data_IF_635631188513
#
_entry.id   IF_635631188513
#
_cell.length_a   1.000
_cell.length_b   1.000
_cell.length_c   1.000
_cell.angle_alpha   90.00
_cell.angle_beta   90.00
_cell.angle_gamma   90.00
#
_symmetry.space_group_name_H-M   'P 1'
#
loop_
_entity.id
_entity.type
_entity.pdbx_description
1 polymer ?
#
# COMPACT_ATOMS: atom_id res chain seq x y z
N UNK A 1 -26.05 -21.21 -6.98
CA UNK A 1 -25.80 -21.04 -5.73
C UNK A 1 -24.33 -21.96 -5.42
N UNK A 2 -23.73 -22.87 -6.77
CA UNK A 2 -22.69 -23.75 -6.40
C UNK A 2 -21.23 -23.14 -7.05
N UNK A 3 -21.89 -21.88 -7.96
CA UNK A 3 -20.96 -20.68 -8.91
C UNK A 3 -20.00 -19.81 -7.78
N UNK A 4 -20.77 -19.54 -6.69
CA UNK A 4 -20.94 -18.07 -5.91
C UNK A 4 -20.13 -18.63 -4.98
N UNK A 5 -19.74 -20.22 -4.30
CA UNK A 5 -18.94 -20.36 -3.65
C UNK A 5 -17.50 -20.93 -4.15
N UNK A 6 -17.19 -20.86 -5.67
CA UNK A 6 -15.58 -21.07 -6.21
C UNK A 6 -15.75 -19.83 -6.64
N UNK A 7 -16.28 -18.91 -6.56
CA UNK A 7 -15.49 -17.93 -6.80
C UNK A 7 -15.49 -16.81 -5.11
N UNK A 8 -15.67 -17.33 -3.71
CA UNK A 8 -15.58 -16.74 -2.88
C UNK A 8 -14.32 -16.95 -2.53
N UNK A 9 -13.79 -17.84 -2.89
CA UNK A 9 -12.97 -18.63 -2.27
C UNK A 9 -11.35 -18.69 -3.17
N UNK A 10 -11.24 -17.87 -4.51
CA UNK A 10 -9.95 -17.73 -5.21
C UNK A 10 -9.37 -16.28 -4.82
N UNK A 11 -10.26 -15.21 -4.44
CA UNK A 11 -9.92 -13.86 -3.95
C UNK A 11 -9.52 -13.67 -2.48
N UNK A 12 -10.30 -13.67 -1.95
CA UNK A 12 -10.18 -13.22 -0.07
C UNK A 12 -11.19 -14.42 0.07
N UNK A 13 -10.66 -15.79 0.91
CA UNK A 13 -11.79 -16.85 1.31
C UNK A 13 -12.80 -15.86 2.59
N UNK A 14 -13.68 -16.92 2.84
CA UNK A 14 -14.77 -16.34 4.21
C UNK A 14 -13.89 -15.98 5.24
N UNK A 15 -12.78 -16.76 5.88
CA UNK A 15 -12.26 -17.01 7.13
C UNK A 15 -11.25 -15.64 7.03
N UNK A 16 -10.65 -15.32 5.96
CA UNK A 16 -9.99 -13.61 5.76
C UNK A 16 -11.09 -12.56 6.16
N UNK A 17 -11.98 -12.75 5.10
CA UNK A 17 -12.83 -11.95 5.52
C UNK A 17 -13.97 -11.61 6.87
N UNK A 18 -13.89 -12.76 7.62
CA UNK A 18 -14.57 -13.02 8.87
C UNK A 18 -13.45 -12.25 9.51
N UNK A 19 -12.27 -12.70 9.65
CA UNK A 19 -11.46 -12.12 10.85
C UNK A 19 -11.30 -10.60 10.35
N UNK A 20 -11.12 -9.66 9.50
CA UNK A 20 -11.06 -8.49 8.81
C UNK A 20 -12.36 -8.02 10.14
N UNK A 21 -13.74 -8.78 9.22
CA UNK A 21 -14.77 -7.78 9.94
C UNK A 21 -14.82 -8.03 11.77
N UNK A 22 -14.29 -9.00 11.85
CA UNK A 22 -14.15 -8.79 13.33
C UNK A 22 -13.20 -7.72 13.96
N UNK A 23 -11.82 -7.57 13.49
CA UNK A 23 -11.14 -6.62 14.02
C UNK A 23 -11.76 -5.40 13.99
N UNK A 24 -12.09 -4.77 12.46
CA UNK A 24 -13.06 -3.70 12.58
C UNK A 24 -14.04 -3.45 12.98
N UNK A 25 -14.81 -4.20 13.61
CA UNK A 25 -15.78 -4.53 14.41
C UNK A 25 -15.46 -4.40 15.87
N UNK A 26 -13.97 -4.02 16.24
CA UNK A 26 -13.51 -4.67 18.11
C UNK A 26 -13.91 -5.62 18.55
N UNK A 27 -14.37 -6.72 17.93
CA UNK A 27 -14.75 -8.19 18.50
C UNK A 27 -13.46 -8.93 19.12
N UNK A 28 -12.36 -8.58 19.24
CA UNK A 28 -10.97 -9.32 19.03
C UNK A 28 -10.81 -10.78 18.24
N UNK A 29 -9.97 -10.97 18.74
CA UNK A 29 -9.42 -12.19 17.17
C UNK A 29 -9.30 -13.88 17.86
N UNK A 30 -10.07 -14.30 19.25
CA UNK A 30 -9.98 -14.94 19.91
C UNK A 30 -10.69 -15.74 19.34
N UNK A 31 -10.19 -17.32 18.84
CA UNK A 31 -10.94 -18.39 18.81
C UNK A 31 -10.53 -19.68 19.60
N UNK A 32 -11.94 -20.32 20.08
CA UNK A 32 -12.00 -20.88 21.04
C UNK A 32 -11.97 -22.31 20.54
N UNK A 33 -11.32 -23.08 20.25
CA UNK A 33 -11.49 -24.34 19.59
C UNK A 33 -9.62 -24.51 19.29
N UNK A 34 -8.85 -23.95 18.59
CA UNK A 34 -7.76 -24.34 17.77
C UNK A 34 -7.26 -24.09 16.33
N UNK A 35 -6.27 -24.51 15.93
CA UNK A 35 -6.19 -23.58 14.82
C UNK A 35 -6.71 -23.61 13.28
N UNK A 36 -6.92 -22.27 12.68
CA UNK A 36 -8.28 -22.36 11.89
C UNK A 36 -7.63 -22.39 10.03
N UNK A 37 -6.60 -22.13 10.15
CA UNK A 37 -5.20 -22.60 8.92
C UNK A 37 -4.62 -24.37 9.16
N UNK A 38 -4.32 -24.62 7.94
CA UNK A 38 -3.85 -25.95 7.83
C UNK A 38 -2.05 -25.17 7.19
N UNK A 39 -1.59 -25.42 8.63
CA UNK A 39 -0.19 -24.74 8.74
C UNK A 39 0.58 -26.06 7.72
N UNK A 40 0.03 -26.69 7.14
CA UNK A 40 0.86 -28.06 6.15
C UNK A 40 0.89 -27.79 4.62
N UNK A 41 -0.24 -26.72 4.39
CA UNK A 41 -0.45 -26.15 3.17
C UNK A 41 0.94 -25.60 3.03
N UNK A 42 1.32 -25.49 1.17
CA UNK A 42 2.53 -24.87 0.49
C UNK A 42 2.22 -23.54 0.58
N UNK A 43 2.91 -22.76 0.70
CA UNK A 43 2.77 -21.17 1.09
C UNK A 43 2.57 -20.67 2.38
N UNK A 44 2.13 -21.35 2.98
CA UNK A 44 2.03 -20.80 4.91
C UNK A 44 2.60 -20.43 5.45
N UNK A 45 2.40 -19.66 6.38
CA UNK A 45 3.80 -18.73 6.67
C UNK A 45 3.53 -19.13 8.39
N UNK A 46 4.59 -19.48 8.84
CA UNK A 46 4.79 -19.76 10.60
C UNK A 46 6.10 -18.76 10.92
N UNK A 47 5.72 -18.44 12.09
CA UNK A 47 6.51 -17.51 12.92
C UNK A 47 7.58 -18.84 14.10
N UNK A 48 8.52 -18.20 14.06
CA UNK A 48 9.09 -18.36 14.96
C UNK A 48 9.67 -18.25 16.59
N UNK A 49 8.60 -18.72 17.11
CA UNK A 49 8.53 -18.21 18.74
C UNK A 49 9.89 -18.42 19.23
N UNK A 50 10.07 -17.59 20.49
CA UNK A 50 10.95 -18.24 20.97
C UNK A 50 10.56 -18.95 22.65
N UNK A 51 11.63 -19.82 23.37
CA UNK A 51 11.50 -20.58 24.16
C UNK A 51 11.05 -19.59 25.74
N UNK A 52 11.18 -18.92 25.42
CA UNK A 52 11.73 -17.47 26.86
C UNK A 52 10.99 -16.41 25.52
N UNK A 53 9.56 -15.98 25.58
CA UNK A 53 9.13 -14.63 24.92
C UNK A 53 9.19 -13.61 25.72
N UNK A 54 9.09 -12.35 25.48
CA UNK A 54 9.88 -11.06 26.42
C UNK A 54 8.14 -11.22 27.09
N UNK A 55 8.56 -10.54 28.46
CA UNK A 55 8.40 -10.47 29.72
C UNK A 55 6.89 -8.87 28.74
N UNK A 56 5.65 -8.96 29.48
CA UNK A 56 4.96 -7.84 28.85
C UNK A 56 5.49 -6.75 29.59
N UNK A 57 6.33 -6.24 30.65
CA UNK A 57 6.76 -5.23 31.42
C UNK A 57 7.53 -4.68 30.52
N UNK A 58 8.39 -5.18 29.28
CA UNK A 58 9.85 -5.34 28.64
C UNK A 58 9.19 -5.01 27.66
N UNK A 59 8.20 -5.60 26.79
CA UNK A 59 7.60 -4.63 25.62
C UNK A 59 7.41 -3.30 25.26
N UNK A 60 7.49 -2.68 24.38
CA UNK A 60 8.27 -1.35 23.59
C UNK A 60 7.13 -1.37 22.67
N UNK A 61 6.78 0.21 22.77
CA UNK A 61 6.07 0.87 21.43
C UNK A 61 6.60 0.45 19.90
N UNK A 62 6.05 0.12 18.87
CA UNK A 62 6.92 0.45 18.00
C UNK A 62 7.07 1.62 17.41
N UNK A 63 8.72 2.21 17.37
CA UNK A 63 8.82 3.42 17.10
C UNK A 63 8.19 3.95 16.07
N UNK A 64 8.22 5.04 15.11
CA UNK A 64 7.66 5.78 14.28
C UNK A 64 9.36 5.73 13.64
N UNK A 65 8.59 6.39 12.17
CA UNK A 65 10.39 6.41 11.30
C UNK A 65 9.96 7.42 10.46
N UNK A 66 10.95 7.95 10.46
CA UNK A 66 11.40 9.98 9.68
C UNK A 66 11.65 9.59 8.50
N UNK A 67 10.11 9.41 7.56
CA UNK A 67 10.86 9.79 6.06
C UNK A 67 11.08 10.75 5.17
N UNK A 68 12.67 11.00 4.61
CA UNK A 68 13.09 12.23 4.13
C UNK A 68 13.96 12.62 5.14
N UNK A 69 14.16 12.30 6.49
CA UNK A 69 14.80 12.90 7.76
C UNK A 69 16.17 13.99 7.05
N UNK A 70 16.90 13.38 6.61
CA UNK A 70 18.47 13.57 6.04
C UNK A 70 18.24 14.70 5.00
N UNK A 71 16.95 14.92 3.73
CA UNK A 71 17.29 14.91 2.99
C UNK A 71 15.91 15.80 2.05
N UNK A 72 14.85 15.89 3.29
CA UNK A 72 13.95 17.09 3.24
C UNK A 72 13.54 18.34 3.75
N UNK A 73 13.17 19.32 3.56
CA UNK A 73 12.90 20.76 4.80
C UNK A 73 11.68 20.09 5.78
N UNK A 74 11.22 19.25 4.97
CA UNK A 74 9.58 18.68 6.22
C UNK A 74 9.85 17.21 6.22
N UNK A 75 10.40 16.56 6.67
CA UNK A 75 10.43 15.34 6.79
C UNK A 75 8.82 14.92 7.55
N UNK A 76 8.35 13.53 6.78
CA UNK A 76 7.46 12.62 7.62
C UNK A 76 8.05 12.27 8.62
N UNK A 77 7.03 12.04 9.93
CA UNK A 77 7.20 11.22 10.77
C UNK A 77 6.27 9.80 10.47
N UNK A 78 6.43 8.87 10.56
CA UNK A 78 5.55 8.06 10.24
C UNK A 78 5.03 6.85 10.84
N UNK A 79 4.06 6.40 11.93
CA UNK A 79 3.89 6.27 12.96
C UNK A 79 3.56 5.10 12.90
N UNK A 80 2.58 4.68 12.09
CA UNK A 80 1.84 3.23 11.76
C UNK A 80 2.58 2.33 10.78
N UNK A 81 3.01 1.22 11.30
CA UNK A 81 3.39 -0.41 10.19
C UNK A 81 2.39 -0.16 8.97
N UNK A 82 1.04 -0.46 9.41
CA UNK A 82 -0.11 -0.54 8.32
C UNK A 82 -0.94 0.92 8.11
N UNK A 83 -0.88 0.84 6.70
CA UNK A 83 -1.23 2.35 6.13
C UNK A 83 -2.29 2.29 4.89
N UNK A 84 -3.18 3.24 4.64
CA UNK A 84 -4.27 3.04 3.80
C UNK A 84 -3.59 3.67 2.35
N UNK A 85 -3.22 2.35 1.54
CA UNK A 85 -3.00 2.44 -0.15
C UNK A 85 -3.82 3.47 -0.74
N UNK A 86 -2.99 3.62 -1.79
CA UNK A 86 -3.59 4.69 -3.11
C UNK A 86 -5.33 4.11 -3.42
N UNK A 87 -6.16 4.75 -3.46
CA UNK A 87 -7.89 4.60 -3.86
C UNK A 87 -8.36 6.09 -4.22
N UNK A 88 -8.39 6.02 -5.09
CA UNK A 88 -8.70 7.62 -5.92
C UNK A 88 -10.42 7.93 -5.54
N UNK A 89 -10.60 9.28 -5.17
CA UNK A 89 -11.95 9.55 -5.10
C UNK A 89 -12.69 9.63 -6.57
N UNK A 90 -13.39 9.07 -7.05
CA UNK A 90 -14.21 8.90 -8.57
C UNK A 90 -14.42 7.10 -8.45
N UNK A 91 -12.91 6.56 -7.86
CA UNK A 91 -12.73 5.34 -7.95
C UNK A 91 -13.65 4.31 -6.28
N UNK A 92 -13.26 5.10 -5.51
CA UNK A 92 -14.13 4.93 -4.37
C UNK A 92 -15.27 6.17 -4.28
N UNK A 93 -16.23 5.61 -3.88
CA UNK A 93 -17.36 6.94 -3.11
C UNK A 93 -17.03 8.16 -1.85
N UNK A 94 -17.87 9.06 -1.95
CA UNK A 94 -17.35 10.48 -1.29
C UNK A 94 -17.32 9.97 0.13
N UNK A 95 -18.74 9.48 0.98
CA UNK A 95 -18.81 8.40 2.17
C UNK A 95 -17.32 7.86 2.35
N UNK A 96 -17.09 6.74 1.56
CA UNK A 96 -15.93 6.38 1.29
C UNK A 96 -14.46 6.37 2.08
N UNK A 97 -14.15 7.57 1.27
CA UNK A 97 -12.33 8.52 1.53
C UNK A 97 -13.01 9.20 2.85
N UNK A 98 -14.28 9.69 3.44
CA UNK A 98 -14.57 10.29 4.47
C UNK A 98 -14.32 9.54 5.47
N UNK A 99 -14.69 8.38 5.30
CA UNK A 99 -14.21 7.55 6.62
C UNK A 99 -13.31 6.83 6.54
N UNK A 100 -12.47 6.87 5.67
CA UNK A 100 -10.79 6.55 5.50
C UNK A 100 -10.24 7.58 5.75
N UNK A 101 -10.43 8.61 5.59
CA UNK A 101 -9.85 9.78 6.24
C UNK A 101 -9.92 10.21 7.56
N UNK A 102 -10.81 10.29 8.23
CA UNK A 102 -11.30 10.28 10.08
C UNK A 102 -10.74 9.24 10.31
N UNK A 103 -10.81 7.71 9.81
CA UNK A 103 -10.52 6.71 10.32
C UNK A 103 -8.38 6.69 10.80
N UNK A 104 -8.14 6.78 9.60
CA UNK A 104 -6.99 7.09 9.22
C UNK A 104 -6.27 8.06 10.42
N UNK A 105 -7.07 9.41 10.81
CA UNK A 105 -6.70 10.22 11.85
C UNK A 105 -6.83 9.17 13.00
N UNK A 106 -7.73 8.96 13.84
CA UNK A 106 -8.10 8.09 14.40
C UNK A 106 -6.83 7.30 15.00
N UNK A 107 -6.23 6.00 13.71
CA UNK A 107 -5.80 5.21 14.04
C UNK A 107 -3.89 5.78 14.13
N UNK A 108 -3.54 6.90 13.72
CA UNK A 108 -2.32 7.29 13.63
C UNK A 108 -1.63 6.71 12.15
N UNK A 109 -2.66 6.25 10.95
CA UNK A 109 -1.76 6.24 9.92
C UNK A 109 -2.17 6.84 8.57
N UNK A 110 -1.21 7.16 7.95
CA UNK A 110 -1.62 7.98 6.63
C UNK A 110 -2.93 7.67 5.33
N UNK A 111 -2.96 8.39 4.80
CA UNK A 111 -3.87 8.04 3.83
C UNK A 111 -3.18 8.33 2.60
N UNK A 112 -3.50 7.73 1.37
CA UNK A 112 -2.75 7.79 0.12
C UNK A 112 -4.32 8.06 -1.07
N UNK A 113 -3.79 9.32 -1.41
CA UNK A 113 -5.25 9.65 -2.24
C UNK A 113 -5.61 9.13 -3.66
N UNK A 114 -4.47 7.98 -3.91
CA UNK A 114 -4.57 7.56 -5.23
C UNK A 114 -4.13 8.23 -6.22
N UNK A 115 -4.58 8.04 -7.47
CA UNK A 115 -4.16 8.56 -8.43
C UNK A 115 -5.35 9.54 -9.50
N UNK A 116 -5.51 10.05 -8.46
CA UNK A 116 -7.42 10.49 -8.79
C UNK A 116 -7.07 12.70 -8.26
N UNK A 117 -5.69 12.76 -8.12
CA UNK A 117 -5.50 14.07 -7.04
C UNK A 117 -6.39 13.95 -6.15
N UNK A 118 -5.95 15.29 -5.62
CA UNK A 118 -6.78 15.85 -3.99
C UNK A 118 -7.84 16.23 -4.26
N UNK A 119 -8.93 15.09 -3.02
CA UNK A 119 -10.23 15.86 -3.06
C UNK A 119 -10.39 16.06 -1.44
N UNK A 120 -11.39 17.26 -1.30
CA UNK A 120 -11.44 17.69 0.70
C UNK A 120 -11.96 17.16 1.02
N UNK A 121 -12.31 15.64 1.11
CA UNK A 121 -12.43 14.90 1.75
C UNK A 121 -11.26 13.71 2.03
N UNK A 122 -10.20 13.60 1.45
CA UNK A 122 -8.79 13.54 2.60
C UNK A 122 -8.33 14.35 3.29
N UNK A 123 -9.13 15.21 3.40
CA UNK A 123 -8.75 16.10 4.30
C UNK A 123 -9.14 16.35 5.87
N UNK A 124 -10.69 15.43 5.77
CA UNK A 124 -11.41 16.09 6.63
C UNK A 124 -11.06 15.30 7.85
N UNK A 125 -10.61 14.42 8.21
CA UNK A 125 -9.93 13.45 9.06
C UNK A 125 -8.70 14.65 9.80
N UNK A 126 -7.94 15.49 9.18
CA UNK A 126 -6.98 15.93 9.62
C UNK A 126 -5.84 14.71 9.53
N UNK A 127 -5.25 13.64 8.94
CA UNK A 127 -4.51 12.70 8.78
C UNK A 127 -3.56 13.03 7.95
N UNK A 128 -2.60 12.36 8.06
CA UNK A 128 -1.35 12.20 7.24
C UNK A 128 -2.15 11.57 5.86
N UNK A 129 -1.53 12.48 4.85
CA UNK A 129 -2.07 12.55 3.51
C UNK A 129 -0.65 12.40 2.60
N UNK A 130 -0.52 11.51 1.62
CA UNK A 130 -0.03 10.76 0.78
C UNK A 130 -0.37 11.12 -0.73
N UNK A 131 0.04 12.29 -1.41
CA UNK A 131 -0.52 12.42 -2.91
C UNK A 131 0.39 11.42 -3.52
N UNK A 132 -0.76 10.53 -4.44
CA UNK A 132 -0.16 9.93 -5.33
C UNK A 132 -0.42 10.94 -6.75
N UNK A 133 1.19 10.73 -7.95
CA UNK A 133 0.97 11.16 -9.30
C UNK A 133 1.08 10.22 -9.81
N UNK A 134 0.04 10.14 -10.54
CA UNK A 134 -0.24 9.23 -11.53
C UNK A 134 -0.16 9.62 -13.23
N UNK A 135 0.02 8.78 -13.82
CA UNK A 135 0.45 9.44 -15.38
C UNK A 135 -0.82 10.39 -15.85
N UNK A 136 -1.76 10.92 -15.82
CA UNK A 136 -2.34 11.64 -16.32
C UNK A 136 -2.45 13.47 -15.18
N UNK A 137 -1.33 12.80 -14.19
CA UNK A 137 -1.06 13.94 -13.34
C UNK A 137 -2.61 14.86 -12.73
N UNK A 138 -3.41 14.18 -12.30
CA UNK A 138 -4.46 15.05 -11.88
C UNK A 138 -4.32 15.58 -10.90
N UNK A 139 -5.17 16.76 -10.42
CA UNK A 139 -4.78 17.54 -9.37
C UNK A 139 -3.43 18.18 -9.58
N UNK A 140 -2.29 17.96 -10.33
CA UNK A 140 -0.82 18.92 -9.90
C UNK A 140 -0.84 19.01 -11.49
N UNK A 141 -1.70 19.12 -12.16
CA UNK A 141 -1.68 19.18 -13.84
C UNK A 141 -1.72 20.81 -14.20
N UNK A 142 -1.62 21.25 -15.16
CA UNK A 142 -2.06 22.74 -15.84
C UNK A 142 -3.13 22.59 -16.61
N UNK A 143 -3.67 23.56 -17.14
CA UNK A 143 -4.37 22.95 -18.06
C UNK A 143 -4.23 22.09 -19.60
N UNK A 144 -2.57 22.50 -19.60
CA UNK A 144 -2.25 21.69 -21.15
C UNK A 144 -1.78 19.85 -20.38
N UNK A 145 -2.29 19.98 -19.38
CA UNK A 145 -2.16 18.76 -18.76
C UNK A 145 -0.63 18.13 -18.40
N UNK A 146 0.20 19.44 -18.53
CA UNK A 146 1.79 19.31 -17.94
C UNK A 146 1.65 19.06 -16.22
N UNK A 147 2.69 18.94 -15.64
CA UNK A 147 3.20 18.96 -14.30
C UNK A 147 3.05 20.41 -14.44
N UNK A 148 2.35 20.86 -13.36
CA UNK A 148 2.31 22.73 -12.77
C UNK A 148 3.40 22.33 -11.23
N UNK A 149 4.80 23.33 -11.51
CA UNK A 149 5.42 23.43 -10.43
C UNK A 149 4.24 24.69 -9.04
N UNK A 150 3.65 25.55 -9.75
CA UNK A 150 2.53 25.90 -8.68
C UNK A 150 2.15 25.38 -8.34
N UNK A 151 1.50 24.81 -8.41
CA UNK A 151 0.17 23.55 -7.75
C UNK A 151 1.04 22.65 -7.15
N UNK A 152 2.42 21.99 -7.31
CA UNK A 152 3.03 21.04 -6.45
C UNK A 152 3.34 21.98 -5.29
N UNK A 153 3.81 23.20 -5.20
CA UNK A 153 3.99 24.35 -4.13
C UNK A 153 2.91 24.09 -3.61
N UNK A 154 1.72 24.27 -3.62
CA UNK A 154 0.35 24.74 -2.74
C UNK A 154 -0.04 23.54 -2.19
N UNK A 155 0.14 22.05 -3.15
CA UNK A 155 -0.31 21.15 -2.45
C UNK A 155 1.20 20.52 -1.55
N UNK A 156 1.95 20.54 -1.59
CA UNK A 156 3.52 20.37 -0.71
C UNK A 156 3.31 21.29 0.95
N UNK A 157 2.40 22.18 0.95
CA UNK A 157 1.38 22.82 1.91
C UNK A 157 1.00 21.77 2.53
N UNK A 158 0.05 21.12 2.32
CA UNK A 158 -0.76 20.38 2.80
C UNK A 158 -0.82 19.14 2.88
N UNK A 159 0.21 18.30 2.14
CA UNK A 159 0.62 16.89 2.15
C UNK A 159 1.80 16.78 2.80
N UNK A 160 1.68 15.39 3.48
CA UNK A 160 3.10 14.58 4.19
C UNK A 160 4.15 14.30 3.13
N UNK A 161 3.96 13.93 1.80
CA UNK A 161 4.27 13.44 0.77
C UNK A 161 4.19 13.15 -0.47
N UNK A 162 4.77 13.12 -1.97
CA UNK A 162 4.35 12.75 -2.79
C UNK A 162 4.80 11.08 -3.17
N UNK A 163 4.12 10.72 -3.96
CA UNK A 163 4.26 9.24 -4.47
C UNK A 163 4.29 9.16 -5.91
N UNK A 164 4.89 9.03 -6.68
CA UNK A 164 5.27 9.00 -8.34
C UNK A 164 4.83 7.82 -8.66
N UNK A 165 3.65 7.28 -9.11
CA UNK A 165 3.21 6.22 -9.49
C UNK A 165 3.65 5.72 -11.03
N UNK A 166 4.49 4.27 -10.84
CA UNK A 166 5.37 4.52 -12.33
C UNK A 166 4.04 3.30 -13.03
N UNK A 167 3.58 1.75 -11.94
CA UNK A 167 2.56 1.20 -12.48
C UNK A 167 2.16 0.83 -11.09
N UNK A 168 1.26 -0.11 -10.94
CA UNK A 168 0.51 -0.95 -9.82
C UNK A 168 0.42 -2.63 -10.44
N UNK A 169 0.61 -3.64 -9.67
CA UNK A 169 0.61 -4.86 -9.75
C UNK A 169 -0.66 -6.00 -10.41
N UNK A 170 -2.51 -5.04 -9.97
CA UNK A 170 -3.10 -5.65 -11.07
C UNK A 170 -3.38 -5.00 -12.68
N UNK A 171 -1.94 -4.29 -12.88
CA UNK A 171 -2.51 -4.22 -14.20
C UNK A 171 -0.93 -3.22 -14.77
N UNK A 172 -0.15 -3.56 -15.06
CA UNK A 172 1.18 -2.83 -15.20
C UNK A 172 1.06 -2.59 -16.86
N UNK A 173 1.52 -1.26 -16.87
CA UNK A 173 1.70 -0.98 -18.64
C UNK A 173 0.15 -0.82 -19.01
N UNK A 174 -0.51 -0.58 -17.92
CA UNK A 174 -2.37 -0.02 -18.13
C UNK A 174 -2.48 0.76 -17.63
N UNK A 175 -2.88 2.39 -17.94
CA UNK A 175 -3.35 3.34 -17.58
C UNK A 175 -5.02 3.07 -16.84
N UNK A 176 -4.69 4.22 -15.71
CA UNK A 176 -6.25 4.29 -15.15
C UNK A 176 -7.16 4.20 -16.17
N UNK A 177 -8.46 3.73 -15.54
CA UNK A 177 -9.73 3.94 -16.01
C UNK A 177 -10.94 4.56 -14.97
N UNK A 178 -11.36 5.42 -15.03
CA UNK A 178 -12.82 5.74 -14.92
C UNK A 178 -13.45 6.15 -15.43
N UNK A 179 -15.09 4.90 -15.22
CA UNK A 179 -16.07 4.72 -16.54
C UNK A 179 -16.55 6.59 -15.89
N UNK A 180 -17.08 7.17 -17.32
CA UNK A 180 -17.95 8.10 -17.42
C UNK A 180 -18.92 8.47 -16.31
N UNK A 181 -19.99 7.07 -16.63
CA UNK A 181 -21.02 7.29 -15.24
C UNK A 181 -20.48 7.31 -14.00
N UNK A 182 -19.42 7.48 -13.69
CA UNK A 182 -18.81 8.00 -12.65
C UNK A 182 -18.46 9.20 -12.53
N UNK A 183 -17.93 9.86 -13.53
CA UNK A 183 -17.51 11.44 -13.16
C UNK A 183 -18.22 12.05 -13.41
N UNK A 184 -18.89 12.73 -12.42
CA UNK A 184 -19.41 13.58 -11.83
C UNK A 184 -18.97 14.91 -11.86
N UNK A 185 -19.81 16.55 -11.52
CA UNK A 185 -18.90 17.61 -11.57
C UNK A 185 -18.12 17.66 -10.82
N UNK A 186 -17.52 17.63 -9.49
CA UNK A 186 -17.05 17.46 -8.33
C UNK A 186 -15.24 16.52 -8.86
N UNK A 187 -15.93 15.19 -9.79
CA UNK A 187 -14.65 14.86 -9.95
C UNK A 187 -14.10 15.24 -11.05
N UNK A 188 -14.87 15.76 -11.93
CA UNK A 188 -14.30 16.62 -13.29
C UNK A 188 -13.66 18.10 -12.84
N UNK A 189 -14.19 18.64 -11.85
CA UNK A 189 -13.22 19.49 -11.38
C UNK A 189 -11.99 18.80 -10.78
N UNK A 190 -12.09 17.95 -10.23
CA UNK A 190 -10.89 17.59 -9.38
C UNK A 190 -9.68 17.10 -10.57
N UNK A 191 -9.83 16.32 -11.73
CA UNK A 191 -9.44 16.24 -12.26
C UNK A 191 -9.20 16.95 -14.40
N UNK A 192 -9.48 18.22 -13.83
CA UNK A 192 -9.61 18.81 -15.16
C UNK A 192 -10.07 18.45 -16.42
N UNK A 193 -11.27 17.49 -16.39
CA UNK A 193 -12.17 17.01 -17.79
C UNK A 193 -13.40 17.19 -17.39
N UNK A 194 -14.03 17.11 -19.02
CA UNK A 194 -15.35 17.00 -18.66
C UNK A 194 -16.15 16.11 -18.14
N UNK A 195 -17.03 16.31 -17.71
CA UNK A 195 -18.28 15.72 -16.63
C UNK A 195 -18.64 14.63 -18.03
N UNK A 196 -19.13 13.63 -17.47
CA UNK A 196 -19.37 11.88 -18.00
C UNK A 196 -18.71 11.76 -18.88
N UNK A 197 -17.86 11.87 -19.03
CA UNK A 197 -16.48 11.40 -19.86
C UNK A 197 -15.65 10.66 -19.05
N UNK A 198 -15.37 9.23 -20.02
CA UNK A 198 -14.52 8.09 -19.55
C UNK A 198 -13.12 9.10 -18.98
N UNK A 199 -12.47 8.92 -17.60
CA UNK A 199 -11.01 9.40 -17.17
C UNK A 199 -9.98 8.47 -17.47
N UNK A 200 -8.88 8.55 -19.06
CA UNK A 200 -8.46 7.76 -19.15
C UNK A 200 -7.15 8.28 -19.14
N UNK A 201 -6.13 7.48 -18.05
CA UNK A 201 -4.93 8.13 -18.18
C UNK A 201 -3.52 7.18 -18.65
N UNK A 202 -2.95 8.21 -19.48
CA UNK A 202 -1.41 7.11 -20.37
C UNK A 202 -1.07 5.68 -19.59
N UNK A 203 -0.58 5.10 -20.28
CA UNK A 203 0.05 3.70 -19.50
C UNK A 203 1.36 3.97 -19.00
N UNK A 204 2.23 5.34 -19.16
CA UNK A 204 3.22 6.07 -18.72
C UNK A 204 3.20 7.17 -18.48
N UNK A 205 3.87 7.81 -17.78
CA UNK A 205 4.41 9.02 -17.84
C UNK A 205 4.95 9.60 -18.76
N UNK A 206 4.77 10.76 -19.60
CA UNK A 206 5.17 11.05 -20.88
C UNK A 206 6.08 12.14 -21.22
N UNK A 207 6.70 12.38 -19.47
CA UNK A 207 7.71 13.33 -19.26
C UNK A 207 8.88 12.35 -18.24
N UNK A 208 9.04 11.03 -18.44
CA UNK A 208 9.81 9.72 -17.37
C UNK A 208 9.99 8.84 -18.53
N UNK A 209 11.04 8.67 -19.23
CA UNK A 209 11.35 7.79 -19.75
C UNK A 209 12.60 6.67 -19.64
N UNK A 210 13.35 7.05 -18.89
CA UNK A 210 14.51 6.28 -18.10
C UNK A 210 14.43 6.32 -16.63
N UNK A 211 14.94 6.34 -16.15
CA UNK A 211 15.52 6.16 -14.64
C UNK A 211 16.10 7.54 -14.36
N UNK A 212 17.62 8.06 -15.25
CA UNK A 212 17.87 9.42 -15.06
C UNK A 212 16.97 10.21 -14.89
N UNK A 213 15.57 10.37 -15.81
CA UNK A 213 14.63 11.44 -15.72
C UNK A 213 13.76 10.98 -14.58
N UNK A 214 13.55 10.07 -14.46
CA UNK A 214 12.98 9.50 -13.18
C UNK A 214 13.42 9.94 -11.82
N UNK A 215 14.75 10.20 -11.31
CA UNK A 215 15.61 10.47 -10.45
C UNK A 215 15.52 12.44 -10.72
N UNK A 216 15.66 12.54 -11.63
CA UNK A 216 15.30 14.23 -11.93
C UNK A 216 14.31 14.62 -11.37
N UNK A 217 12.83 13.94 -11.87
CA UNK A 217 11.84 14.61 -11.54
C UNK A 217 11.77 14.04 -9.80
N UNK A 218 11.80 13.00 -9.03
CA UNK A 218 12.03 13.05 -7.81
C UNK A 218 12.82 14.11 -6.95
N UNK A 219 14.31 14.20 -7.53
CA UNK A 219 14.73 15.67 -7.02
C UNK A 219 14.16 16.84 -7.23
N UNK A 220 13.87 17.56 -8.54
CA UNK A 220 12.85 18.52 -8.44
C UNK A 220 11.76 18.97 -7.86
N UNK A 221 10.90 17.67 -7.42
CA UNK A 221 9.74 17.75 -6.68
C UNK A 221 9.88 18.09 -5.19
N UNK A 222 11.18 17.05 -4.60
CA UNK A 222 11.70 17.53 -3.28
C UNK A 222 12.18 18.91 -3.14
N UNK A 223 13.16 19.31 -4.19
CA UNK A 223 13.14 20.83 -4.13
C UNK A 223 12.30 21.86 -3.80
N UNK A 224 11.38 21.62 -4.89
CA UNK A 224 10.34 22.21 -4.95
C UNK A 224 9.35 22.62 -3.85
N UNK A 225 9.27 21.26 -3.02
CA UNK A 225 8.05 21.14 -2.14
C UNK A 225 8.70 21.19 -0.70
N UNK A 226 9.56 20.53 -0.36
CA UNK A 226 10.52 20.65 0.89
C UNK A 226 10.01 19.33 1.41
N UNK A 227 8.97 18.33 0.91
CA UNK A 227 8.60 16.89 1.03
C UNK A 227 9.25 16.02 0.45
N UNK A 228 9.28 14.95 0.88
CA UNK A 228 9.55 13.79 0.72
C UNK A 228 8.92 13.14 -0.65
N UNK A 229 9.45 12.15 -1.65
CA UNK A 229 8.89 12.11 -2.65
C UNK A 229 9.62 10.54 -2.64
N UNK A 230 8.50 9.83 -3.08
CA UNK A 230 8.89 8.37 -3.49
C UNK A 230 8.26 7.58 -4.45
N UNK A 231 8.11 6.52 -4.86
CA UNK A 231 7.39 5.91 -6.02
C UNK A 231 6.99 4.87 -5.64
N UNK A 232 5.97 4.37 -6.56
CA UNK A 232 5.38 3.09 -6.52
C UNK A 232 5.61 2.09 -7.66
N UNK A 233 5.86 0.82 -8.34
CA UNK A 233 5.81 0.20 -9.16
C UNK A 233 5.58 -1.39 -8.53
N UNK A 234 5.20 -1.80 -9.81
CA UNK A 234 4.86 -3.14 -10.19
C UNK A 234 6.75 -3.98 -10.53
N UNK A 235 6.80 -5.14 -9.84
CA UNK A 235 8.18 -5.62 -10.73
C UNK A 235 7.90 -6.84 -11.70
N UNK A 236 8.40 -6.74 -12.23
CA UNK A 236 8.13 -7.99 -13.72
C UNK A 236 9.43 -9.02 -14.01
N UNK A 237 10.55 -8.13 -13.52
CA UNK A 237 12.00 -8.82 -13.34
C UNK A 237 12.94 -7.13 -12.59
N UNK A 238 14.04 -8.02 -12.73
CA UNK A 238 15.32 -7.02 -12.30
C UNK A 238 16.29 -6.01 -12.41
N UNK A 239 15.61 -5.57 -14.10
CA UNK A 239 16.60 -4.53 -14.91
C UNK A 239 16.34 -3.51 -14.17
N UNK A 240 14.87 -3.10 -13.92
CA UNK A 240 14.77 -1.48 -12.92
C UNK A 240 15.17 -1.41 -12.24
N UNK A 241 15.30 -2.71 -11.17
CA UNK A 241 15.63 -2.00 -9.47
C UNK A 241 17.05 -1.96 -9.72
N UNK A 242 17.66 -3.05 -10.40
CA UNK A 242 19.24 -2.60 -10.51
C UNK A 242 19.59 -1.04 -11.10
N UNK A 243 18.89 -0.99 -12.28
CA UNK A 243 19.16 0.54 -13.24
C UNK A 243 19.06 1.88 -12.04
N UNK A 244 17.59 1.45 -11.27
CA UNK A 244 17.84 2.54 -10.22
C UNK A 244 19.09 2.43 -9.04
N UNK A 245 19.24 1.68 -8.35
CA UNK A 245 20.42 1.54 -7.48
C UNK A 245 21.59 2.06 -8.44
N UNK A 246 21.90 1.52 -9.23
CA UNK A 246 23.39 2.12 -10.04
C UNK A 246 23.28 3.17 -10.77
N UNK A 247 22.38 4.21 -11.04
CA UNK A 247 21.73 5.55 -11.34
C UNK A 247 22.08 6.39 -10.11
N UNK A 248 21.23 5.99 -8.99
CA UNK A 248 21.29 6.79 -7.87
C UNK A 248 23.22 6.70 -6.77
N UNK A 249 23.48 5.39 -7.05
CA UNK A 249 24.64 5.66 -6.55
C UNK A 249 25.96 6.06 -7.53
N UNK A 250 25.50 6.46 -8.82
CA UNK A 250 26.59 7.12 -10.14
C UNK A 250 26.03 9.07 -9.47
N UNK A 251 24.91 8.98 -9.55
CA UNK A 251 24.30 10.49 -9.17
C UNK A 251 24.45 11.26 -7.94
N UNK A 252 24.15 10.73 -6.52
CA UNK A 252 24.36 10.60 -5.13
C UNK A 252 23.15 10.32 -4.94
N UNK A 253 22.97 10.36 -3.14
CA UNK A 253 22.00 10.12 -2.42
C UNK A 253 20.52 11.43 -2.78
N UNK A 254 21.01 12.26 -3.23
CA UNK A 254 20.04 13.48 -3.19
C UNK A 254 19.09 13.18 -4.00
N UNK A 255 19.84 12.20 -4.96
CA UNK A 255 18.58 11.36 -6.14
C UNK A 255 17.79 10.56 -5.80
N UNK A 256 18.12 9.86 -4.51
CA UNK A 256 17.31 8.92 -4.33
C UNK A 256 15.85 9.11 -3.80
N UNK A 257 14.95 8.15 -4.42
CA UNK A 257 13.35 8.03 -3.37
C UNK A 257 13.28 8.30 -1.94
N UNK A 258 12.50 8.56 -1.28
CA UNK A 258 12.78 8.61 0.36
C UNK A 258 12.06 7.27 0.39
N UNK A 259 11.24 6.96 -0.09
CA UNK A 259 10.45 5.32 -0.40
C UNK A 259 10.22 4.96 -1.53
N UNK A 260 10.20 3.57 -1.40
CA UNK A 260 9.53 2.78 -2.60
C UNK A 260 8.89 1.89 -2.20
N UNK A 261 7.51 2.20 -2.73
CA UNK A 261 6.51 0.85 -2.76
C UNK A 261 5.91 0.03 -3.40
N UNK A 262 6.36 -1.13 -3.78
CA UNK A 262 6.19 -2.46 -4.13
C UNK A 262 5.20 -3.00 -4.50
N UNK A 263 4.52 -2.74 -4.82
CA UNK A 263 2.86 -3.41 -5.18
C UNK A 263 2.95 -5.00 -6.11
N UNK A 264 2.69 -5.93 -5.50
CA UNK A 264 2.69 -7.32 -5.89
C UNK A 264 1.82 -7.50 -6.80
N UNK A 265 1.91 -8.43 -7.61
CA UNK A 265 0.70 -8.86 -8.60
C UNK A 265 -0.41 -9.49 -8.21
N UNK A 266 -0.58 -9.81 -7.45
CA UNK A 266 -1.67 -10.32 -6.85
C UNK A 266 -2.59 -8.98 -5.97
N UNK A 267 -1.94 -7.58 -6.34
CA UNK A 267 -2.69 -6.05 -6.14
C UNK A 267 -4.36 -6.01 -6.32
N UNK A 268 -4.93 -5.29 -6.36
CA UNK A 268 -6.36 -5.35 -7.09
C UNK A 268 -6.33 -3.83 -7.64
N UNK A 269 -7.43 -4.02 -8.41
CA UNK A 269 -8.26 -2.43 -9.02
C UNK A 269 -9.79 -2.91 -9.17
N UNK A 270 -10.20 -1.84 -9.96
CA UNK A 270 -12.00 -1.74 -10.08
C UNK A 270 -11.68 -1.90 -11.61
N UNK A 271 -10.41 -1.71 -12.59
CA UNK A 271 -10.56 -1.42 -13.63
C UNK A 271 -9.31 -2.04 -14.18
N UNK A 272 -8.82 -3.33 -13.79
CA UNK A 272 -7.60 -4.37 -14.80
C UNK A 272 -8.71 -5.28 -15.41
N UNK A 273 -8.03 -5.42 -16.66
CA UNK A 273 -8.12 -6.28 -17.57
C UNK A 273 -7.55 -7.53 -16.87
N UNK A 274 -8.25 -8.86 -16.83
CA UNK A 274 -8.05 -10.21 -16.36
C UNK A 274 -6.46 -10.49 -16.60
N UNK A 275 -6.58 -10.26 -18.11
CA UNK A 275 -5.36 -11.06 -18.58
C UNK A 275 -3.73 -10.46 -17.40
N UNK A 276 -4.48 -9.47 -17.80
CA UNK A 276 -2.85 -8.33 -16.60
C UNK A 276 -3.01 -8.70 -15.12
N UNK A 277 -4.02 -8.70 -14.45
CA UNK A 277 -4.40 -8.94 -13.01
C UNK A 277 -4.24 -10.50 -12.93
N UNK A 278 -3.76 -11.47 -13.56
CA UNK A 278 -3.75 -12.95 -13.70
C UNK A 278 -2.48 -13.40 -13.85
N UNK A 279 -1.79 -12.98 -14.91
CA UNK A 279 -0.48 -12.90 -15.69
C UNK A 279 0.62 -12.66 -15.76
N UNK A 280 0.36 -10.98 -15.22
CA UNK A 280 1.88 -9.58 -15.29
C UNK A 280 1.65 -9.58 -14.18
N UNK A 281 3.53 -9.05 -13.81
CA UNK A 281 4.10 -8.83 -12.35
C UNK A 281 4.07 -10.33 -11.22
N UNK A 282 5.77 -10.34 -10.72
CA UNK A 282 5.48 -10.99 -9.57
C UNK A 282 4.89 -10.87 -8.59
N UNK A 283 4.33 -11.94 -7.90
CA UNK A 283 3.47 -11.65 -6.43
C UNK A 283 4.65 -10.55 -5.46
N UNK A 284 4.44 -10.28 -4.37
CA UNK A 284 4.70 -9.89 -3.44
C UNK A 284 5.91 -10.51 -2.46
N UNK A 285 5.44 -11.91 -2.53
CA UNK A 285 6.69 -13.14 -2.00
C UNK A 285 7.66 -13.13 -2.59
N UNK A 286 7.80 -13.11 -3.60
CA UNK A 286 8.85 -13.13 -4.70
C UNK A 286 9.49 -11.49 -4.67
N UNK A 287 8.48 -10.31 -4.99
CA UNK A 287 9.16 -9.19 -5.23
C UNK A 287 9.66 -8.29 -4.14
N UNK A 288 9.36 -8.67 -3.18
CA UNK A 288 9.78 -8.12 -1.80
C UNK A 288 10.91 -8.34 -1.48
N UNK A 289 11.29 -9.13 -1.17
CA UNK A 289 12.59 -9.87 -0.69
C UNK A 289 13.97 -9.55 -1.48
N UNK A 290 13.55 -9.71 -2.19
CA UNK A 290 14.82 -9.43 -4.18
C UNK A 290 14.94 -7.74 -3.94
N UNK A 291 13.68 -6.93 -3.99
CA UNK A 291 13.95 -5.87 -3.80
C UNK A 291 14.58 -5.31 -2.40
N UNK A 292 14.53 -5.43 -1.56
CA UNK A 292 14.95 -5.14 -0.62
C UNK A 292 16.91 -6.04 -0.57
N UNK A 293 17.15 -6.88 -1.39
CA UNK A 293 18.28 -7.74 -1.47
C UNK A 293 18.96 -6.21 -2.19
N UNK A 294 18.53 -5.86 -3.31
CA UNK A 294 18.80 -4.96 -3.88
C UNK A 294 19.64 -3.87 -3.53
N UNK A 295 18.42 -3.62 -2.54
CA UNK A 295 18.70 -1.95 -2.05
C UNK A 295 20.12 -2.38 -0.83
N UNK A 296 20.00 -3.33 -0.21
CA UNK A 296 20.88 -3.90 0.79
C UNK A 296 22.34 -3.48 -0.13
N UNK A 297 22.44 -4.39 -1.15
CA UNK A 297 23.54 -4.58 -1.97
C UNK A 297 24.46 -3.90 -2.51
N UNK A 298 23.32 -2.71 -2.89
CA UNK A 298 23.69 -1.15 -3.40
C UNK A 298 24.00 0.08 -2.27
N UNK A 299 23.84 -0.99 -0.55
CA UNK A 299 24.02 0.05 0.46
C UNK A 299 22.89 1.13 0.59
N UNK A 300 22.04 0.93 -0.03
CA UNK A 300 20.81 1.91 -0.45
C UNK A 300 19.11 1.62 0.72
N UNK A 301 19.41 0.79 1.47
CA UNK A 301 18.20 0.21 2.27
C UNK A 301 18.48 1.00 3.26
N UNK A 302 19.30 1.59 4.03
CA UNK A 302 19.08 2.72 4.99
C UNK A 302 18.88 4.01 4.26
N UNK A 303 18.82 4.56 3.03
CA UNK A 303 18.44 5.62 2.50
C UNK A 303 16.92 5.80 2.17
N UNK A 304 16.66 4.51 0.86
CA UNK A 304 15.07 4.13 1.04
C UNK A 304 14.17 3.99 1.91
N UNK A 305 13.29 3.89 2.49
CA UNK A 305 12.35 2.86 3.25
C UNK A 305 11.38 1.87 1.99
N UNK A 306 11.13 0.80 2.35
CA UNK A 306 10.62 -0.15 1.63
C UNK A 306 9.01 -0.07 2.23
N UNK A 307 7.91 -0.10 1.47
CA UNK A 307 6.47 -0.14 1.50
C UNK A 307 5.90 -1.01 0.83
N UNK A 308 5.67 -2.27 1.70
CA UNK A 308 5.27 -3.34 0.70
C UNK A 308 3.44 -3.14 0.48
N UNK A 309 3.17 -3.56 -0.67
CA UNK A 309 1.83 -3.34 -0.95
C UNK A 309 1.54 -5.05 -2.23
N UNK A 310 -0.22 -5.36 -1.77
CA UNK A 310 -0.16 -5.91 -2.53
C UNK A 310 -0.77 -7.31 -1.98
N UNK A 311 -2.49 -7.14 -1.68
CA UNK A 311 -2.92 -8.09 -1.15
C UNK A 311 -2.69 -9.06 0.25
N UNK A 312 -1.71 -8.15 0.87
CA UNK A 312 -1.48 -7.72 2.24
C UNK A 312 -2.46 -7.44 3.26
N UNK A 313 -3.59 -8.03 3.86
CA UNK A 313 -4.71 -8.28 4.46
C UNK A 313 -4.72 -8.41 6.46
N UNK A 314 -4.17 -9.09 6.57
CA UNK A 314 -3.96 -10.09 7.89
C UNK A 314 -2.51 -9.41 8.58
N UNK A 315 -2.97 -9.74 9.89
CA UNK A 315 -1.62 -9.56 10.34
C UNK A 315 -0.53 -10.20 10.49
N UNK A 316 -0.68 -11.38 9.70
CA UNK A 316 0.45 -12.50 9.56
C UNK A 316 1.28 -11.99 8.24
N UNK A 317 0.32 -11.33 7.40
CA UNK A 317 0.74 -10.88 6.22
C UNK A 317 1.62 -9.71 5.93
N UNK A 318 1.38 -8.88 7.34
CA UNK A 318 2.16 -7.72 7.86
C UNK A 318 3.36 -8.12 8.44
N UNK A 319 3.42 -8.55 9.56
CA UNK A 319 4.49 -9.35 9.77
C UNK A 319 5.43 -9.76 9.20
N UNK A 320 5.40 -10.99 7.96
CA UNK A 320 5.67 -11.74 7.28
C UNK A 320 6.72 -10.62 6.02
N UNK A 321 5.77 -9.43 5.73
CA UNK A 321 6.31 -8.07 4.85
C UNK A 321 7.79 -7.43 5.60
N UNK A 322 7.47 -7.29 6.83
CA UNK A 322 8.53 -6.98 7.79
C UNK A 322 9.91 -7.83 8.06
N UNK A 323 9.26 -8.93 8.06
CA UNK A 323 10.04 -9.92 7.75
C UNK A 323 11.44 -10.01 6.61
N UNK A 324 10.76 -9.92 5.47
CA UNK A 324 11.11 -9.95 4.31
C UNK A 324 11.77 -8.63 4.11
N UNK A 325 11.79 -7.64 5.12
CA UNK A 325 12.58 -5.77 5.17
C UNK A 325 12.09 -4.47 4.97
N UNK A 326 10.24 -5.02 4.79
CA UNK A 326 9.61 -3.97 4.46
C UNK A 326 10.00 -3.13 5.47
N UNK A 327 9.85 -1.61 5.63
CA UNK A 327 9.72 -1.08 7.02
C UNK A 327 7.95 -0.65 6.93
N UNK A 328 7.27 -0.51 6.10
CA UNK A 328 5.75 -0.34 5.97
C UNK A 328 4.74 -1.31 5.46
N UNK A 329 3.45 -1.36 5.57
CA UNK A 329 2.34 -2.47 5.19
C UNK A 329 1.20 -1.30 4.21
N UNK A 330 1.02 -1.32 3.27
CA UNK A 330 0.19 -0.52 2.55
C UNK A 330 -0.68 -1.35 1.68
N UNK A 331 -2.04 -1.33 2.82
CA UNK A 331 -3.44 -1.74 2.11
C UNK A 331 -4.63 -1.52 1.94
N UNK A 332 -4.95 -1.65 0.92
CA UNK A 332 -6.72 -1.09 -0.11
C UNK A 332 -7.72 -1.74 0.94
N UNK A 333 -8.05 -3.20 -0.05
CA UNK A 333 -8.62 -4.12 0.42
C UNK A 333 -8.94 -4.31 1.72
N UNK A 334 -7.66 -4.43 2.45
CA UNK A 334 -8.48 -4.96 4.36
C UNK A 334 -9.18 -3.98 4.49
N UNK A 335 -9.04 -2.46 4.50
CA UNK A 335 -9.50 -1.20 4.81
C UNK A 335 -10.88 -1.09 3.65
N UNK A 336 -11.05 -1.73 2.72
CA UNK A 336 -12.22 -1.74 1.46
C UNK A 336 -13.13 -2.68 2.68
N UNK A 337 -12.64 -3.91 3.15
CA UNK A 337 -13.35 -4.76 4.26
C UNK A 337 -13.96 -4.11 5.42
N UNK A 338 -13.09 -3.35 6.03
CA UNK A 338 -13.31 -2.19 7.27
C UNK A 338 -14.72 -2.14 7.01
N UNK A 339 -14.73 -0.82 5.69
CA UNK A 339 -15.68 -0.31 5.55
C UNK A 339 -17.15 -1.57 5.30
N UNK A 340 -16.99 -2.41 5.00
CA UNK A 340 -18.35 -3.50 4.94
C UNK A 340 -18.03 -3.79 2.73
N UNK A 341 -16.87 -4.13 2.48
CA UNK A 341 -17.41 -4.74 1.04
C UNK A 341 -17.32 -6.47 1.46
N UNK A 342 -18.12 -6.48 0.33
CA UNK A 342 -18.52 -7.88 0.87
C UNK A 342 -18.47 -8.50 -0.90
N UNK A 343 -16.97 -8.03 -0.96
CA UNK A 343 -16.20 -8.84 -2.75
C UNK A 343 -17.69 -9.15 -3.66
N UNK A 344 -18.14 -8.06 -3.64
CA UNK A 344 -19.13 -8.14 -5.45
C UNK A 344 -18.64 -8.12 -6.04
N UNK A 345 -17.46 -7.06 -6.66
CA UNK A 345 -16.92 -7.79 -7.48
C UNK A 345 -17.03 -6.85 -8.58
N UNK A 346 -18.57 -5.38 -8.30
CA UNK A 346 -19.05 -4.93 -9.20
C UNK A 346 -18.21 -3.34 -9.14
N UNK A 347 -16.86 -3.22 -8.79
CA UNK A 347 -16.20 -1.82 -8.46
C UNK A 347 -16.10 -0.80 -9.95
N UNK A 348 -16.28 -1.56 -11.09
CA UNK A 348 -15.92 -0.92 -12.40
C UNK A 348 -17.30 -0.51 -12.95
N UNK A 349 -18.62 -1.33 -12.39
CA UNK A 349 -20.49 -1.42 -12.76
C UNK A 349 -20.84 0.08 -12.15
N UNK A 350 -20.60 1.28 -11.33
CA UNK A 350 -21.14 1.90 -10.95
C UNK A 350 -22.18 1.36 -9.56
N UNK A 351 -21.78 0.27 -9.65
CA UNK A 351 -23.33 -0.48 -8.97
C UNK A 351 -22.95 -1.98 -7.49
N UNK A 352 -21.92 -0.92 -7.05
CA UNK A 352 -21.43 -1.67 -5.34
C UNK A 352 -22.77 -1.51 -4.52
N UNK A 353 -22.84 -2.47 -4.14
CA UNK A 353 -24.39 -2.49 -3.42
C UNK A 353 -24.02 -1.93 -1.64
N UNK A 354 -22.77 -2.22 -1.77
CA UNK A 354 -22.23 -1.47 0.04
C UNK A 354 -21.61 0.15 0.36
N UNK A 355 -22.16 0.92 -1.28
CA UNK A 355 -21.94 1.79 -1.22
C UNK A 355 -20.48 2.62 -1.53
N UNK A 356 -19.26 1.76 -1.44
CA UNK A 356 -17.79 1.65 -1.18
C UNK A 356 -17.63 2.36 -2.80
N UNK A 357 -17.87 1.75 -3.95
CA UNK A 357 -17.28 2.31 -5.58
C UNK A 357 -18.20 2.78 -6.51
N UNK A 358 -19.26 3.42 -5.98
CA UNK A 358 -20.21 3.67 -6.58
C UNK A 358 -20.67 5.51 -6.47
N UNK A 359 -21.22 5.94 -7.58
CA UNK A 359 -21.41 7.17 -7.21
C UNK A 359 -22.99 7.52 -7.37
N UNK A 360 -24.08 6.20 -7.46
CA UNK A 360 -25.36 6.33 -6.88
C UNK A 360 -25.86 6.82 -5.38
N UNK A 361 -26.43 7.88 -5.26
CA UNK A 361 -26.18 8.39 -4.16
C UNK A 361 -27.16 7.03 -2.55
N UNK A 362 -28.43 6.40 -3.59
CA UNK A 362 -29.16 5.60 -2.62
C UNK A 362 -28.02 4.89 -2.18
N UNK A 363 -27.07 3.82 -3.59
CA UNK A 363 -26.52 2.76 -2.85
C UNK A 363 -25.04 3.60 -1.45
N UNK A 364 -24.42 4.64 -1.71
CA UNK A 364 -24.13 5.24 -0.43
C UNK A 364 -24.73 5.72 0.30
N UNK A 365 -25.75 5.67 0.51
CA UNK A 365 -26.36 5.48 2.04
C UNK A 365 -26.85 4.55 3.07
N UNK A 366 -25.74 3.44 1.98
CA UNK A 366 -25.73 2.38 3.12
C UNK A 366 -24.37 2.83 3.59
N UNK A 367 -23.63 3.36 3.71
CA UNK A 367 -22.16 3.65 4.07
C UNK A 367 -22.22 5.02 4.84
N UNK A 368 -22.49 4.41 6.36
CA UNK A 368 -23.07 5.34 7.31
C UNK A 368 -21.37 5.77 8.04
N UNK A 369 -20.94 7.18 7.35
CA UNK A 369 -19.36 7.75 7.88
C UNK A 369 -19.51 7.58 9.36
N UNK A 370 -20.36 8.14 9.83
CA UNK A 370 -20.27 8.33 11.72
C UNK A 370 -19.90 6.64 12.37
N UNK A 371 -20.37 5.76 11.47
CA UNK A 371 -20.14 4.28 11.85
C UNK A 371 -18.33 3.60 11.03
N UNK A 372 -18.40 3.63 10.55
CA UNK A 372 -17.46 3.40 9.04
C UNK A 372 -15.94 3.54 9.28
N UNK A 373 -16.21 5.26 10.31
CA UNK A 373 -14.56 5.41 10.29
C UNK A 373 -13.98 5.18 11.79
N UNK A 374 -14.82 4.58 12.20
CA UNK A 374 -14.52 3.59 14.05
C UNK A 374 -13.89 2.23 13.18
N UNK A 375 -14.67 1.70 12.20
CA UNK A 375 -14.26 0.08 11.86
C UNK A 375 -12.76 0.01 11.02
N UNK A 376 -12.41 1.46 10.04
CA UNK A 376 -11.83 1.91 9.84
C UNK A 376 -10.14 1.81 10.77
N UNK A 377 -10.25 2.63 11.73
CA UNK A 377 -9.19 2.89 12.88
C UNK A 377 -9.13 1.52 14.08
N UNK A 378 -10.24 1.20 13.80
CA UNK A 378 -10.28 -0.32 14.95
C UNK A 378 -9.25 -1.13 13.87
N UNK A 379 -9.64 -2.16 12.58
CA UNK A 379 -9.02 -2.73 11.88
C UNK A 379 -7.57 -2.13 11.88
N UNK A 380 -7.09 -0.86 11.67
CA UNK A 380 -5.66 -0.74 11.49
C UNK A 380 -5.21 -0.96 12.87
N UNK A 381 -5.23 -0.34 14.09
CA UNK A 381 -5.17 -0.73 15.19
C UNK A 381 -4.93 -2.11 15.95
N UNK A 382 -6.04 -2.94 15.45
CA UNK A 382 -5.90 -4.52 15.68
C UNK A 382 -4.77 -5.05 15.25
N UNK A 383 -4.81 -4.83 13.70
CA UNK A 383 -3.38 -5.82 12.53
C UNK A 383 -2.23 -5.28 13.41
N UNK A 384 -1.92 -3.81 13.52
CA UNK A 384 -0.87 -3.23 14.30
C UNK A 384 -0.47 -4.11 15.69
N UNK A 385 -1.26 -3.96 16.46
CA UNK A 385 -1.90 -5.18 17.74
C UNK A 385 -1.12 -6.24 17.52
N UNK A 386 -1.87 -7.02 16.75
CA UNK A 386 -1.57 -8.59 16.27
C UNK A 386 -0.45 -9.00 15.89
N UNK A 387 0.51 -7.75 15.14
CA UNK A 387 1.60 -8.25 14.42
C UNK A 387 2.75 -7.62 15.41
N UNK A 388 2.81 -6.89 16.61
CA UNK A 388 3.46 -6.80 17.87
C UNK A 388 3.34 -8.00 18.84
N UNK A 389 2.06 -8.73 18.85
CA UNK A 389 1.72 -9.64 19.65
C UNK A 389 2.49 -11.08 18.74
N UNK A 390 2.51 -11.20 17.48
CA UNK A 390 3.55 -11.97 16.74
C UNK A 390 4.96 -11.77 16.95
N UNK A 391 5.54 -10.13 17.04
CA UNK A 391 7.09 -10.32 17.35
C UNK A 391 7.13 -10.44 18.83
N UNK A 392 6.14 -10.09 20.06
CA UNK A 392 6.76 -10.39 21.00
C UNK A 392 6.18 -11.81 21.35
N UNK A 393 6.09 -12.98 20.99
CA UNK A 393 6.15 -14.10 20.28
C UNK A 393 7.47 -14.72 20.06
N UNK A 394 7.68 -13.96 19.25
CA UNK A 394 8.76 -14.15 18.66
C UNK A 394 10.43 -13.84 19.61
N UNK A 395 10.20 -13.21 20.31
CA UNK A 395 11.10 -12.62 21.50
C UNK A 395 11.69 -11.24 21.33
N UNK A 396 10.87 -10.49 20.64
CA UNK A 396 10.89 -9.24 19.91
C UNK A 396 10.45 -7.69 20.93
N UNK A 397 11.35 -7.13 21.30
CA UNK A 397 10.20 -6.31 21.91
C UNK A 397 9.33 -5.44 21.25
N UNK A 398 9.70 -4.78 19.89
CA UNK A 398 8.78 -4.49 19.21
C UNK A 398 8.77 -4.84 17.28
N UNK A 399 7.53 -4.67 16.79
CA UNK A 399 7.67 -5.48 15.20
C UNK A 399 9.02 -4.81 14.38
N UNK A 400 9.44 -3.93 14.56
CA UNK A 400 10.52 -3.31 13.87
C UNK A 400 11.86 -4.17 13.93
N UNK A 401 11.59 -4.87 14.73
CA UNK A 401 13.26 -5.78 14.98
C UNK A 401 12.61 -6.85 14.17
N UNK A 402 11.66 -7.60 13.50
CA UNK A 402 11.24 -8.61 12.57
C UNK A 402 12.81 -8.19 11.55
N UNK A 403 13.33 -9.69 11.24
CA UNK A 403 14.05 -10.32 10.51
C UNK A 403 13.76 -11.41 9.86
N UNK A 404 14.24 -12.08 8.61
CA UNK A 404 13.97 -12.95 7.85
C UNK A 404 14.45 -14.80 8.64
N UNK A 405 14.95 -14.71 9.57
CA UNK A 405 15.16 -15.93 10.71
C UNK A 405 14.04 -15.91 11.13
N UNK A 406 12.78 -14.81 11.91
CA UNK A 406 11.82 -15.31 12.82
C UNK A 406 11.20 -15.28 11.73
N UNK A 407 11.11 -16.00 10.42
CA UNK A 407 9.54 -16.52 9.32
C UNK A 407 10.21 -17.60 8.48
N UNK A 408 9.11 -18.60 9.16
CA UNK A 408 9.38 -19.96 8.10
C UNK A 408 8.03 -19.69 7.04
N UNK A 409 8.41 -20.35 5.71
CA UNK A 409 7.44 -20.95 4.49
C UNK A 409 7.08 -22.16 4.65
N UNK A 410 6.42 -22.66 4.07
CA UNK A 410 5.86 -23.79 4.19
C UNK A 410 6.10 -24.61 2.89
N UNK A 411 7.03 -25.15 2.37
CA UNK A 411 7.60 -25.88 0.96
C UNK A 411 6.44 -26.65 0.79
N UNK A 412 6.60 -28.20 1.43
CA UNK A 412 5.51 -29.21 1.37
C UNK A 412 5.14 -29.51 2.51
N UNK A 413 3.80 -30.44 2.61
CA UNK A 413 3.40 -30.89 3.71
C UNK A 413 4.68 -31.74 5.42
N UNK A 414 4.37 -31.00 6.07
CA UNK A 414 5.36 -30.92 6.85
C UNK A 414 6.73 -30.71 6.87
N UNK A 415 6.94 -29.88 6.24
CA UNK A 415 8.30 -29.19 5.73
C UNK A 415 8.23 -27.61 5.81
N UNK A 416 8.81 -26.80 6.58
CA UNK A 416 8.96 -25.42 6.33
C UNK A 416 10.95 -25.15 6.41
N UNK A 417 11.04 -23.66 5.20
CA UNK A 417 12.15 -23.33 5.10
C UNK A 417 11.98 -21.44 6.02
N UNK A 418 13.09 -21.63 6.67
CA UNK A 418 13.15 -20.22 7.07
C UNK A 418 13.61 -19.19 5.74
N UNK A 419 13.06 -18.22 6.04
CA UNK A 419 12.95 -17.23 5.11
C UNK A 419 14.62 -16.41 4.39
N UNK A 420 15.37 -16.34 5.75
CA UNK A 420 16.44 -16.57 5.80
C UNK A 420 17.63 -17.39 4.92
N UNK A 421 16.85 -18.64 4.64
CA UNK A 421 17.59 -19.89 3.75
C UNK A 421 17.09 -19.80 2.42
N UNK A 422 15.50 -19.15 2.21
CA UNK A 422 14.81 -18.87 1.15
C UNK A 422 15.49 -17.70 -0.13
N UNK A 423 15.79 -16.95 0.84
CA UNK A 423 16.38 -15.48 0.19
C UNK A 423 17.52 -15.04 1.73
N UNK A 424 18.68 -15.49 1.25
CA UNK A 424 20.35 -15.33 1.99
C UNK A 424 20.12 -13.48 1.81
N UNK A 425 20.70 -12.90 2.84
CA UNK A 425 20.81 -12.00 2.88
C UNK A 425 22.23 -12.14 2.13
N UNK A 426 22.19 -10.10 1.02
CA UNK A 426 23.19 -10.80 0.05
C UNK A 426 24.50 -9.68 0.58
N UNK A 427 25.85 -10.22 0.42
CA UNK A 427 26.66 -9.60 0.63
C UNK A 427 27.24 -8.36 0.40
N UNK A 428 27.34 -7.17 0.83
CA UNK A 428 27.52 -6.19 0.24
C UNK A 428 28.39 -5.63 -0.63
N UNK A 429 28.15 -5.01 -2.05
CA UNK A 429 29.38 -5.04 -2.78
C UNK A 429 30.97 -4.01 -2.20
N UNK A 430 31.51 -4.80 -2.24
CA UNK A 430 32.85 -4.31 -2.16
C UNK A 430 33.25 -2.91 -2.69
N UNK A 431 33.10 -1.67 -1.96
CA UNK A 431 33.36 -0.20 -3.02
C UNK A 431 35.15 -0.68 -3.21
N UNK A 432 35.09 -0.98 -4.81
CA UNK A 432 36.42 -0.40 -5.53
C UNK A 432 36.66 0.70 -5.66
#
# INVERSE_FOLDING_TARGET
YFFFFFQDEMLFNRATRAWIYKNAKNKGSLVGFGSTNDLRQPGSIIFVNAAFPIQEEDQLPTPSLHIGQDYCQFPFEAKSIINISGMSYGAISKPAVRALSLGAAQAGCWLNTGEGGLAPYHLEGDCDVIMQIGTAKYGIRDEQGNFSPQRAKELGKIVKAFEIKLSQGAKPGKGGLLPGGKVGPEIAAIRGIPVHMDSISPNRHKDINNIDELLDKIHALRELTGRPVGIKTAIGGWNFINELCDSINRRGLDYAPDFLTIDGGEGGSGAAPQTLIDHVSLPIAEALPRVVDSLLQSGLKNRIYVIAAGKLVTSAEGAWALCAGADFVNTARGFMFSLGCIQAMRCHLNTCPTGITTHDERLQNGLVVEEKYLRVANYARNVSKEINMIAHSCGLQHARQFKREHVRIVETAGKSVALNILYPYPEPLKKS
#
